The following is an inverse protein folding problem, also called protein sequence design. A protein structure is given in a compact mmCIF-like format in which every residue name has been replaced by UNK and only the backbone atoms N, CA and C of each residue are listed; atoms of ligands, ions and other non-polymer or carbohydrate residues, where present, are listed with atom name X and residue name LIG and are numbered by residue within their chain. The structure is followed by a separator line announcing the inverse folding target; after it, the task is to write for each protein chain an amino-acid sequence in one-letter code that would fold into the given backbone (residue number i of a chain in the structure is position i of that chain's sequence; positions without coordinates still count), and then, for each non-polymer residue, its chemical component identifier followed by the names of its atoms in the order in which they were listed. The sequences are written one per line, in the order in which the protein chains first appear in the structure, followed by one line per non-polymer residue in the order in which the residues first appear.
data_IF_883186764592
#
_entry.id   IF_883186764592
#
_cell.length_a   1.000
_cell.length_b   1.000
_cell.length_c   1.000
_cell.angle_alpha   90.00
_cell.angle_beta   90.00
_cell.angle_gamma   90.00
#
_symmetry.space_group_name_H-M   'P 1'
#
loop_
_entity.id
_entity.type
_entity.pdbx_description
1 polymer ?
#
# COMPACT_ATOMS: atom_id res chain seq x y z
N UNK A 1 -15.64 2.14 8.01
CA UNK A 1 -16.13 1.48 8.87
C UNK A 1 -18.11 1.29 8.25
N UNK A 2 -18.59 1.93 7.05
CA UNK A 2 -19.71 1.65 7.29
C UNK A 2 -19.83 0.44 6.03
N UNK A 3 -18.73 0.37 5.05
CA UNK A 3 -18.82 -1.27 4.57
C UNK A 3 -18.88 -2.55 5.39
N UNK A 4 -17.90 -2.29 6.78
CA UNK A 4 -18.41 -3.55 7.79
C UNK A 4 -19.58 -3.92 8.23
N UNK A 5 -20.30 -2.34 8.37
CA UNK A 5 -21.55 -2.60 9.19
C UNK A 5 -22.82 -2.99 8.22
N UNK A 6 -22.52 -2.70 7.38
CA UNK A 6 -23.55 -2.71 6.22
C UNK A 6 -23.32 -4.44 6.62
N UNK A 7 -22.01 -4.81 5.72
CA UNK A 7 -22.01 -6.38 5.49
C UNK A 7 -22.91 -7.16 6.90
N UNK A 8 -22.37 -7.23 7.94
CA UNK A 8 -22.59 -7.67 9.24
C UNK A 8 -23.82 -7.80 9.21
N UNK A 9 -24.97 -6.36 8.86
CA UNK A 9 -26.42 -6.45 8.80
C UNK A 9 -26.78 -7.79 8.06
N UNK A 10 -26.17 -7.77 6.78
CA UNK A 10 -26.80 -8.57 6.12
C UNK A 10 -26.29 -10.34 6.21
N UNK A 11 -25.45 -10.20 6.54
CA UNK A 11 -24.84 -11.73 7.74
C UNK A 11 -25.76 -11.75 8.60
N UNK A 12 -26.15 -11.12 9.52
CA UNK A 12 -27.27 -11.09 10.20
C UNK A 12 -28.34 -11.66 9.94
N UNK A 13 -29.02 -10.92 8.45
CA UNK A 13 -30.36 -10.85 7.79
C UNK A 13 -30.25 -12.55 7.62
N UNK A 14 -28.98 -12.93 6.72
CA UNK A 14 -28.89 -14.48 6.60
C UNK A 14 -28.89 -15.36 7.79
N UNK A 15 -28.17 -15.10 8.85
CA UNK A 15 -27.99 -16.08 10.00
C UNK A 15 -29.87 -15.76 10.77
N UNK A 16 -30.29 -15.10 10.34
CA UNK A 16 -31.84 -15.02 10.93
C UNK A 16 -32.96 -16.05 10.08
N UNK A 17 -32.26 -15.87 9.09
CA UNK A 17 -33.15 -16.31 8.03
C UNK A 17 -32.25 -18.00 8.11
N UNK A 18 -31.63 -18.50 8.35
CA UNK A 18 -31.11 -19.95 8.56
C UNK A 18 -31.89 -20.25 9.79
N UNK A 19 -31.94 -19.20 11.29
CA UNK A 19 -32.27 -19.46 12.07
C UNK A 19 -33.75 -20.03 12.48
N UNK A 20 -34.45 -19.74 11.47
CA UNK A 20 -36.41 -20.13 11.39
C UNK A 20 -36.19 -21.21 11.12
N UNK A 21 -35.87 -22.31 10.35
CA UNK A 21 -35.86 -23.35 10.31
C UNK A 21 -35.28 -23.96 11.09
N UNK A 22 -34.75 -24.12 12.04
CA UNK A 22 -34.61 -24.60 13.40
C UNK A 22 -35.16 -24.15 14.57
N UNK A 23 -36.12 -23.14 14.75
CA UNK A 23 -37.01 -21.96 15.78
C UNK A 23 -38.12 -21.73 15.08
N UNK A 24 -39.20 -21.72 15.44
CA UNK A 24 -40.58 -21.25 15.06
C UNK A 24 -40.33 -19.63 15.42
N UNK A 25 -40.53 -18.77 14.16
CA UNK A 25 -40.66 -17.70 14.50
C UNK A 25 -42.10 -16.92 15.34
N UNK A 26 -41.72 -15.88 16.17
CA UNK A 26 -43.23 -15.46 17.22
C UNK A 26 -43.80 -15.25 16.42
N UNK A 27 -45.76 -16.09 16.95
CA UNK A 27 -46.76 -16.40 15.92
C UNK A 27 -46.91 -17.43 15.46
N UNK A 28 -46.06 -18.35 14.96
CA UNK A 28 -46.21 -19.53 14.46
C UNK A 28 -45.36 -20.50 15.35
N UNK A 29 -46.36 -21.70 15.67
CA UNK A 29 -47.14 -23.16 16.15
C UNK A 29 -45.44 -24.20 15.17
N UNK A 30 -44.48 -23.71 13.82
CA UNK A 30 -43.90 -24.47 13.32
C UNK A 30 -42.56 -23.52 12.78
N UNK A 31 -41.37 -24.27 12.79
CA UNK A 31 -40.21 -23.34 11.89
C UNK A 31 -40.61 -23.63 10.37
N UNK A 32 -40.48 -22.36 9.96
CA UNK A 32 -40.73 -22.16 8.54
C UNK A 32 -39.49 -22.48 7.62
N UNK A 33 -39.09 -22.97 6.27
CA UNK A 33 -38.88 -23.03 5.62
C UNK A 33 -37.87 -22.06 4.73
N UNK A 34 -36.56 -22.78 4.63
CA UNK A 34 -35.51 -21.02 4.43
C UNK A 34 -35.89 -20.86 3.07
N UNK A 35 -35.88 -19.62 2.91
CA UNK A 35 -36.29 -18.93 1.48
C UNK A 35 -34.59 -18.76 0.64
N UNK A 36 -34.39 -19.93 -0.14
CA UNK A 36 -33.06 -20.13 -0.58
C UNK A 36 -32.67 -18.81 -1.69
N UNK A 37 -33.92 -18.09 -2.39
CA UNK A 37 -33.39 -16.84 -3.35
C UNK A 37 -33.14 -15.79 -2.27
N UNK A 38 -34.03 -15.61 -0.86
CA UNK A 38 -33.67 -14.33 -0.44
C UNK A 38 -32.18 -14.62 0.58
N UNK A 39 -32.06 -16.06 1.10
CA UNK A 39 -30.55 -16.39 1.34
C UNK A 39 -29.25 -16.03 0.82
N UNK A 40 -29.44 -16.43 -0.49
CA UNK A 40 -28.26 -16.14 -1.66
C UNK A 40 -28.53 -14.57 -1.88
N UNK A 41 -29.04 -13.96 -1.96
CA UNK A 41 -29.18 -12.48 -2.01
C UNK A 41 -28.47 -11.74 -0.93
N UNK A 42 -29.09 -12.22 0.08
CA UNK A 42 -28.47 -11.32 1.20
C UNK A 42 -26.65 -11.76 1.55
N UNK A 43 -26.67 -13.07 1.05
CA UNK A 43 -25.30 -13.69 1.77
C UNK A 43 -24.23 -12.65 0.43
N UNK A 44 -25.21 -12.83 -0.90
CA UNK A 44 -24.01 -11.66 -1.92
C UNK A 44 -24.01 -10.69 -1.68
N UNK A 45 -24.60 -10.14 -1.42
CA UNK A 45 -24.82 -8.70 -0.40
C UNK A 45 -23.66 -8.30 0.81
N UNK A 46 -23.61 -9.25 1.28
CA UNK A 46 -22.97 -9.51 2.41
C UNK A 46 -21.43 -9.53 1.98
N UNK A 47 -21.37 -10.66 1.10
CA UNK A 47 -19.83 -10.97 0.54
C UNK A 47 -19.23 -9.86 -0.13
N UNK A 48 -20.17 -8.78 -1.04
CA UNK A 48 -19.93 -7.58 -2.40
C UNK A 48 -19.57 -6.37 -1.25
N UNK A 49 -20.09 -6.83 -0.07
CA UNK A 49 -19.89 -5.28 1.10
C UNK A 49 -18.54 -5.79 2.02
N UNK A 50 -18.16 -6.80 2.39
CA UNK A 50 -17.39 -7.25 2.54
C UNK A 50 -15.83 -7.06 1.74
N UNK A 51 -15.68 -7.14 1.02
CA UNK A 51 -14.75 -7.29 -0.37
C UNK A 51 -13.89 -5.68 -0.13
N UNK A 52 -14.53 -4.43 0.32
CA UNK A 52 -13.21 -3.27 -0.11
C UNK A 52 -12.56 -3.11 1.39
N UNK A 53 -12.92 -3.37 2.37
CA UNK A 53 -12.29 -3.74 3.54
C UNK A 53 -11.16 -5.02 3.60
N UNK A 54 -12.04 -6.23 2.88
CA UNK A 54 -10.86 -6.95 3.22
C UNK A 54 -9.79 -7.23 2.27
N UNK A 55 -10.13 -6.65 1.15
CA UNK A 55 -9.12 -6.38 0.03
C UNK A 55 -8.08 -5.54 0.34
N UNK A 56 -8.15 -3.87 1.09
CA UNK A 56 -7.28 -3.40 1.40
C UNK A 56 -6.64 -3.83 2.82
N UNK A 57 -7.28 -4.77 3.82
CA UNK A 57 -6.69 -5.40 4.42
C UNK A 57 -5.47 -6.72 3.96
N UNK A 58 -5.53 -7.16 2.96
CA UNK A 58 -4.83 -8.00 2.64
C UNK A 58 -3.78 -7.29 2.12
N UNK A 59 -3.92 -6.48 1.10
CA UNK A 59 -2.97 -5.47 0.58
C UNK A 59 -1.89 -5.00 1.49
N UNK A 60 -2.09 -4.53 2.56
CA UNK A 60 -1.59 -4.01 3.76
C UNK A 60 -1.10 -5.11 4.44
N UNK A 61 -1.19 -6.13 4.75
CA UNK A 61 -0.57 -7.19 5.40
C UNK A 61 0.81 -7.33 3.44
N UNK A 62 0.30 -7.75 2.51
CA UNK A 62 1.49 -7.90 1.31
C UNK A 62 2.38 -6.95 1.52
N UNK A 63 1.91 -5.68 1.68
CA UNK A 63 3.02 -4.43 1.38
C UNK A 63 3.60 -4.34 2.99
N UNK A 64 3.00 -5.23 3.83
CA UNK A 64 4.04 -5.06 5.47
C UNK A 64 5.12 -6.20 5.14
N UNK A 65 4.72 -7.69 4.47
CA UNK A 65 5.93 -8.25 4.27
C UNK A 65 6.76 -7.81 3.36
N UNK A 66 6.46 -6.82 2.36
CA UNK A 66 7.43 -6.77 1.47
C UNK A 66 8.51 -5.24 2.26
N UNK A 67 7.56 -4.35 2.58
CA UNK A 67 8.43 -3.65 3.95
C UNK A 67 9.37 -4.08 4.47
N UNK A 68 8.67 -4.83 5.34
CA UNK A 68 10.08 -5.58 6.11
C UNK A 68 11.04 -6.51 5.59
N UNK A 69 11.31 -7.02 4.19
CA UNK A 69 12.14 -7.22 3.23
C UNK A 69 12.86 -6.15 2.89
N UNK A 70 12.92 -5.27 2.38
CA UNK A 70 13.01 -4.28 2.13
C UNK A 70 13.84 -3.84 2.93
N UNK A 71 13.78 -3.40 4.28
CA UNK A 71 13.97 -2.96 5.66
C UNK A 71 14.82 -3.94 6.42
N UNK A 72 15.75 -4.72 5.49
CA UNK A 72 16.93 -6.23 5.86
C UNK A 72 15.96 -6.58 7.27
N UNK A 73 14.87 -6.92 7.36
CA UNK A 73 14.18 -7.69 8.02
C UNK A 73 13.69 -7.22 9.39
N UNK A 74 13.94 -5.44 9.17
CA UNK A 74 13.24 -4.69 10.51
C UNK A 74 11.45 -4.88 10.19
N UNK A 75 10.99 -5.17 11.49
CA UNK A 75 9.70 -5.36 11.25
C UNK A 75 8.97 -4.54 10.75
N UNK A 76 8.26 -4.04 9.79
CA UNK A 76 7.08 -3.01 9.28
C UNK A 76 6.17 -3.29 9.03
N UNK A 77 5.17 -2.38 9.19
CA UNK A 77 3.27 -2.50 9.42
C UNK A 77 3.12 -1.60 8.88
N UNK A 78 2.37 -1.53 7.27
CA UNK A 78 1.95 -0.60 6.64
C UNK A 78 0.34 -0.36 7.20
N UNK A 79 0.45 0.28 6.91
CA UNK A 79 -1.26 1.17 7.20
C UNK A 79 -1.41 2.12 5.71
N UNK A 80 -2.88 1.80 5.11
CA UNK A 80 -3.26 2.87 3.92
C UNK A 80 -4.20 3.49 4.17
N UNK A 81 -4.17 4.78 5.16
CA UNK A 81 -4.71 5.68 5.41
C UNK A 81 -5.97 5.99 5.00
N UNK A 82 -7.44 6.31 5.28
CA UNK A 82 -8.59 6.40 4.80
C UNK A 82 -8.19 8.06 4.52
N UNK A 83 -9.50 8.77 3.82
CA UNK A 83 -9.23 10.07 3.98
C UNK A 83 -9.63 10.70 4.85
N UNK A 84 -10.34 10.41 5.84
CA UNK A 84 -10.52 10.69 7.29
C UNK A 84 -9.18 10.51 7.88
N UNK A 85 -8.78 9.57 8.09
CA UNK A 85 -6.95 8.74 8.77
C UNK A 85 -6.30 9.90 8.28
N UNK A 86 -5.84 10.44 7.31
CA UNK A 86 -5.10 11.01 6.33
C UNK A 86 -5.50 12.84 6.66
N UNK A 87 -6.57 13.09 7.48
CA UNK A 87 -7.11 14.78 7.93
C UNK A 87 -6.93 14.72 9.33
N UNK A 88 -7.34 13.54 9.64
CA UNK A 88 -6.63 13.84 11.36
C UNK A 88 -4.80 13.18 11.36
N UNK A 89 -3.93 12.47 10.71
CA UNK A 89 -2.61 12.29 10.40
C UNK A 89 -2.06 13.70 10.88
N UNK A 90 -1.22 13.85 11.61
CA UNK A 90 0.17 15.07 11.88
C UNK A 90 0.95 15.13 10.77
N UNK A 91 0.70 14.05 9.97
CA UNK A 91 1.86 14.07 8.47
C UNK A 91 0.83 14.52 7.06
N UNK A 92 -0.55 14.89 6.96
CA UNK A 92 -1.44 15.33 6.24
C UNK A 92 -0.92 15.87 4.92
N UNK A 93 0.07 16.84 5.19
CA UNK A 93 0.81 17.28 4.16
C UNK A 93 2.24 16.32 3.42
N UNK A 94 2.54 15.43 3.66
CA UNK A 94 3.06 14.35 2.94
C UNK A 94 3.14 12.64 2.23
N UNK A 95 3.05 12.19 1.83
CA UNK A 95 2.60 11.06 0.82
C UNK A 95 2.60 10.03 1.54
N UNK A 96 3.21 9.42 3.08
CA UNK A 96 3.89 8.58 3.16
C UNK A 96 4.42 9.40 5.08
N UNK A 97 4.38 8.58 5.99
CA UNK A 97 5.30 8.50 6.80
C UNK A 97 5.83 7.58 7.51
N UNK A 98 6.64 7.21 8.47
CA UNK A 98 7.66 6.01 8.97
C UNK A 98 7.71 6.39 10.55
N UNK A 99 7.51 5.65 11.39
CA UNK A 99 7.79 5.73 12.83
C UNK A 99 8.62 4.56 12.66
N UNK A 100 10.47 4.39 13.18
CA UNK A 100 10.91 3.61 13.23
C UNK A 100 11.50 2.95 14.75
N UNK A 101 10.73 3.66 15.67
CA UNK A 101 10.75 2.71 16.80
C UNK A 101 9.52 1.99 16.80
N UNK A 102 7.88 1.99 16.16
CA UNK A 102 6.86 1.40 15.92
C UNK A 102 7.38 0.21 15.06
N UNK A 103 7.35 0.42 13.99
CA UNK A 103 8.03 0.11 12.64
C UNK A 103 6.56 0.17 11.93
N UNK A 104 5.93 1.27 11.78
CA UNK A 104 5.17 1.59 11.75
C UNK A 104 5.18 2.62 10.34
N UNK A 105 4.56 2.07 9.03
CA UNK A 105 4.48 3.06 7.96
C UNK A 105 2.94 3.40 7.52
N UNK A 106 2.52 4.88 7.46
CA UNK A 106 1.49 5.36 7.24
C UNK A 106 1.83 5.97 5.61
N UNK A 107 0.62 5.20 4.73
CA UNK A 107 0.41 5.63 3.69
C UNK A 107 -0.47 6.38 3.37
N UNK A 108 -0.21 7.84 2.63
CA UNK A 108 -1.70 8.65 3.37
C UNK A 108 -2.82 8.79 1.82
N UNK A 109 -3.93 9.26 1.83
CA UNK A 109 -4.67 9.00 0.84
C UNK A 109 -4.26 10.16 0.40
N UNK A 110 -4.52 10.00 -1.15
CA UNK A 110 -4.60 8.67 -2.30
C UNK A 110 -3.43 8.03 -2.83
N UNK A 111 -2.05 8.39 -1.99
CA UNK A 111 -0.85 7.43 -2.38
C UNK A 111 -1.30 6.01 -2.49
N UNK A 112 -2.12 5.17 -1.21
CA UNK A 112 -2.48 3.74 -1.18
C UNK A 112 -2.98 3.11 -2.52
N UNK A 113 -3.86 4.29 -3.05
CA UNK A 113 -4.64 4.11 -4.29
C UNK A 113 -3.93 3.91 -5.27
N UNK A 114 -3.00 5.20 -5.68
CA UNK A 114 -2.05 5.05 -6.97
C UNK A 114 -1.24 4.17 -6.91
N UNK A 115 -0.60 3.25 -5.67
CA UNK A 115 0.49 1.95 -5.65
C UNK A 115 -0.86 1.48 -6.62
N UNK A 116 -1.83 0.66 -5.93
CA UNK A 116 -2.64 -0.26 -6.05
C UNK A 116 -2.90 0.01 -7.58
N UNK A 117 -3.26 1.04 -8.13
CA UNK A 117 -2.85 1.49 -9.24
C UNK A 117 -2.14 1.07 -10.45
N UNK A 118 -0.79 1.28 -10.00
CA UNK A 118 0.33 1.27 -10.66
C UNK A 118 0.87 -0.07 -10.33
N UNK A 119 0.48 -1.00 -9.95
CA UNK A 119 0.86 -2.46 -9.48
C UNK A 119 -0.11 -3.27 -10.53
N UNK A 120 -1.45 -2.84 -11.30
CA UNK A 120 -2.28 -3.12 -12.32
C UNK A 120 -1.98 -2.78 -13.24
N UNK A 121 -1.36 -1.96 -13.92
CA UNK A 121 -0.77 -1.18 -14.90
C UNK A 121 0.47 -0.89 -14.87
N UNK A 122 1.45 -1.34 -14.84
CA UNK A 122 2.70 -1.35 -14.36
C UNK A 122 3.70 -0.64 -16.05
N UNK A 123 3.19 -1.54 -17.02
CA UNK A 123 3.58 -0.97 -18.43
C UNK A 123 3.09 0.40 -18.86
N UNK A 124 2.35 1.46 -17.80
CA UNK A 124 1.78 2.91 -18.54
C UNK A 124 1.61 3.51 -17.34
N UNK A 125 2.77 3.35 -16.27
CA UNK A 125 2.73 3.91 -15.38
C UNK A 125 3.28 5.46 -15.06
N UNK A 126 1.80 6.23 -14.71
CA UNK A 126 1.98 7.97 -14.58
C UNK A 126 3.33 8.05 -13.77
N UNK A 127 4.46 9.31 -13.66
CA UNK A 127 4.52 9.59 -12.67
C UNK A 127 4.57 9.38 -11.28
N UNK A 128 3.09 10.10 -11.02
CA UNK A 128 2.27 9.71 -9.61
C UNK A 128 2.12 8.58 -9.20
N UNK A 129 1.95 7.46 -10.08
CA UNK A 129 2.30 6.51 -9.63
C UNK A 129 3.66 5.54 -9.77
N UNK A 130 4.54 6.05 -9.85
CA UNK A 130 5.84 5.85 -9.69
C UNK A 130 6.55 6.62 -8.54
N UNK A 131 6.10 7.81 -8.06
CA UNK A 131 6.39 8.46 -6.53
C UNK A 131 5.74 7.63 -5.39
N UNK A 132 4.56 6.71 -5.98
CA UNK A 132 4.29 5.65 -4.94
C UNK A 132 4.82 5.08 -4.53
N UNK A 133 4.96 4.34 -5.56
CA UNK A 133 6.31 3.46 -5.08
C UNK A 133 7.16 3.10 -4.92
N UNK A 134 7.57 4.45 -4.59
CA UNK A 134 8.95 5.41 -4.43
C UNK A 134 8.40 6.00 -2.69
N UNK A 135 7.42 6.72 -2.58
CA UNK A 135 6.78 6.45 -1.27
C UNK A 135 7.20 5.31 -0.13
N UNK A 136 7.10 4.14 -0.79
CA UNK A 136 6.35 2.82 0.10
C UNK A 136 7.95 2.54 -0.06
N UNK A 137 8.92 2.66 -1.10
CA UNK A 137 10.13 2.18 -0.69
C UNK A 137 10.81 3.16 0.12
N UNK A 138 10.79 4.42 0.34
CA UNK A 138 11.65 5.75 1.14
C UNK A 138 11.15 5.45 2.42
N UNK A 139 9.28 5.08 2.93
CA UNK A 139 9.60 4.85 4.19
C UNK A 139 9.74 3.30 4.88
N UNK A 140 10.04 2.49 3.67
CA UNK A 140 10.84 1.32 4.21
C UNK A 140 12.31 1.44 4.70
N UNK A 141 12.77 2.66 3.96
CA UNK A 141 14.05 2.90 4.07
C UNK A 141 14.52 3.46 5.73
N UNK A 142 13.18 4.39 6.09
CA UNK A 142 12.83 4.75 7.49
C UNK A 142 12.85 3.50 8.41
N UNK A 143 12.54 2.62 8.26
CA UNK A 143 12.34 1.39 9.51
C UNK A 143 13.91 1.01 9.14
N UNK A 144 13.94 0.70 8.18
CA UNK A 144 15.64 0.24 8.31
C UNK A 144 16.41 0.84 9.07
N UNK A 145 16.53 1.97 9.69
CA UNK A 145 16.78 3.09 10.64
C UNK A 145 17.65 4.02 9.93
N UNK A 146 17.11 4.55 8.87
CA UNK A 146 17.49 6.05 8.19
C UNK A 146 17.16 6.92 8.21
N UNK A 147 17.57 8.26 8.76
CA UNK A 147 16.69 9.58 9.61
C UNK A 147 17.02 10.39 8.70
N UNK A 148 18.06 10.67 7.77
CA UNK A 148 18.53 10.88 6.85
C UNK A 148 17.51 11.51 5.28
N UNK A 149 17.14 12.79 5.28
CA UNK A 149 15.96 12.58 4.49
C UNK A 149 16.72 12.00 3.17
N UNK A 150 17.84 12.77 2.64
CA UNK A 150 18.34 13.03 1.28
C UNK A 150 19.08 11.41 1.34
N UNK A 151 19.47 10.57 2.64
CA UNK A 151 19.84 9.56 2.24
C UNK A 151 18.77 8.12 1.77
N UNK A 152 17.86 8.61 2.96
CA UNK A 152 16.57 7.85 2.53
C UNK A 152 16.17 7.55 1.17
N UNK A 153 15.99 8.85 0.59
CA UNK A 153 15.53 9.26 -0.57
C UNK A 153 16.70 8.19 -1.38
N UNK A 154 18.25 8.58 -1.46
CA UNK A 154 19.11 7.68 -2.26
C UNK A 154 18.79 6.29 -2.17
N UNK A 155 18.63 5.72 -0.86
CA UNK A 155 18.78 4.20 -0.72
C UNK A 155 17.74 4.03 -0.78
N UNK A 156 15.95 4.72 -1.14
CA UNK A 156 14.88 4.15 -2.29
C UNK A 156 15.14 4.15 -3.49
N UNK A 157 15.24 5.17 -3.89
CA UNK A 157 15.63 5.22 -5.51
C UNK A 157 16.51 4.21 -6.04
N UNK A 158 17.56 3.62 -5.25
CA UNK A 158 18.09 2.51 -6.00
C UNK A 158 17.98 1.21 -5.59
N UNK A 159 16.81 1.14 -4.70
CA UNK A 159 15.73 -0.27 -4.25
C UNK A 159 14.42 0.07 -5.04
N UNK A 160 14.27 0.70 -5.98
CA UNK A 160 12.50 0.82 -6.61
C UNK A 160 12.53 -0.08 -7.79
N UNK A 161 13.93 -0.83 -8.06
CA UNK A 161 13.92 -1.74 -8.94
C UNK A 161 13.14 -2.74 -8.26
N UNK A 162 14.27 -2.85 -7.44
CA UNK A 162 13.93 -4.25 -6.32
C UNK A 162 12.35 -4.35 -5.75
N UNK A 163 12.39 -2.52 -5.23
CA UNK A 163 10.83 -3.10 -4.64
C UNK A 163 9.48 -3.48 -5.30
N UNK A 164 9.47 -3.06 -6.96
CA UNK A 164 8.78 -3.56 -8.01
C UNK A 164 8.65 -4.63 -7.90
N UNK A 165 9.65 -5.12 -8.52
CA UNK A 165 9.84 -6.62 -8.42
C UNK A 165 9.10 -7.29 -7.67
N UNK A 166 9.81 -7.30 -6.34
CA UNK A 166 9.26 -7.93 -5.05
C UNK A 166 7.45 -7.60 -4.69
N UNK A 167 7.27 -6.53 -5.66
CA UNK A 167 5.88 -6.38 -5.86
C UNK A 167 5.15 -6.90 -6.86
N UNK A 168 5.70 -7.52 -7.83
CA UNK A 168 5.22 -8.23 -8.83
C UNK A 168 4.91 -7.73 -10.37
N UNK A 169 6.00 -6.58 -10.26
CA UNK A 169 5.86 -6.23 -11.24
C UNK A 169 6.98 -6.70 -12.53
N UNK A 170 6.91 -7.07 -13.81
CA UNK A 170 7.57 -7.53 -14.38
C UNK A 170 9.03 -6.89 -14.29
N UNK A 171 9.89 -7.57 -14.81
CA UNK A 171 11.31 -7.17 -14.75
C UNK A 171 12.00 -6.39 -15.62
N UNK A 172 11.49 -6.17 -17.12
CA UNK A 172 11.95 -5.10 -18.13
C UNK A 172 11.65 -3.96 -17.68
N UNK A 173 9.46 -4.05 -16.90
CA UNK A 173 9.20 -2.71 -16.78
C UNK A 173 9.26 -2.61 -15.51
N UNK A 174 9.81 -3.12 -14.59
CA UNK A 174 10.16 -2.74 -13.06
C UNK A 174 11.71 -1.84 -13.41
N UNK A 175 12.27 -2.19 -13.93
CA UNK A 175 13.96 -1.52 -14.76
C UNK A 175 13.42 -0.11 -15.13
N UNK A 176 12.92 -0.11 -15.74
CA UNK A 176 12.34 0.58 -16.67
C UNK A 176 11.55 1.87 -15.90
N UNK A 177 11.03 1.48 -15.23
CA UNK A 177 10.15 2.18 -14.47
C UNK A 177 11.33 2.90 -13.01
N UNK A 178 11.60 2.29 -12.57
CA UNK A 178 12.67 2.65 -11.52
C UNK A 178 13.55 3.66 -12.04
N UNK A 179 14.45 3.50 -13.57
CA UNK A 179 15.49 4.40 -14.24
C UNK A 179 14.60 5.70 -14.32
N UNK A 180 13.31 5.70 -14.88
CA UNK A 180 12.31 6.56 -15.18
C UNK A 180 11.95 7.66 -14.03
N UNK A 181 11.62 6.91 -12.88
CA UNK A 181 11.73 8.00 -11.55
C UNK A 181 12.78 8.36 -11.37
N UNK A 182 14.30 7.74 -11.35
CA UNK A 182 15.17 8.60 -11.43
C UNK A 182 15.77 9.64 -12.14
N UNK A 183 15.52 9.27 -13.58
CA UNK A 183 15.88 10.59 -14.57
C UNK A 183 15.27 11.51 -14.37
N UNK A 184 13.69 11.58 -14.41
CA UNK A 184 12.72 12.41 -13.93
C UNK A 184 12.39 13.23 -13.09
N UNK A 185 11.66 12.41 -11.82
CA UNK A 185 11.40 12.92 -11.18
C UNK A 185 12.60 13.11 -9.85
N UNK A 186 13.29 12.34 -9.61
CA UNK A 186 14.35 12.61 -8.82
C UNK A 186 15.31 13.62 -8.94
N UNK A 187 15.64 13.50 -10.49
CA UNK A 187 16.91 14.29 -10.46
C UNK A 187 16.44 16.48 -10.60
N UNK A 188 15.14 16.11 -10.79
CA UNK A 188 14.32 17.22 -10.66
C UNK A 188 14.48 17.85 -9.26
N UNK A 189 14.46 17.16 -8.13
CA UNK A 189 13.86 17.80 -6.97
C UNK A 189 15.42 18.91 -6.75
N UNK A 190 16.84 18.22 -7.28
CA UNK A 190 17.53 19.17 -6.90
C UNK A 190 17.63 20.70 -7.93
N UNK A 191 16.55 20.74 -8.66
CA UNK A 191 16.71 22.20 -9.55
C UNK A 191 15.64 22.79 -9.32
N UNK A 192 14.20 22.04 -8.71
CA UNK A 192 13.50 22.84 -7.72
C UNK A 192 13.50 23.89 -6.50
N UNK A 193 14.23 22.83 -5.49
CA UNK A 193 14.48 23.91 -4.54
C UNK A 193 13.96 23.65 -3.23
N UNK A 194 13.47 24.53 -2.25
CA UNK A 194 12.93 24.33 -1.09
C UNK A 194 12.28 23.16 -0.92
N UNK A 195 11.20 22.63 0.19
CA UNK A 195 11.10 21.57 0.89
C UNK A 195 11.79 19.99 0.02
N UNK A 196 11.71 20.12 -1.37
CA UNK A 196 11.98 19.11 -2.24
C UNK A 196 13.56 18.79 -2.33
N UNK A 197 14.44 19.78 -2.09
CA UNK A 197 15.74 19.60 -2.02
C UNK A 197 16.30 19.18 -0.83
N UNK A 198 15.73 18.73 0.48
CA UNK A 198 15.99 18.04 1.50
C UNK A 198 16.18 16.25 1.10
N UNK A 199 14.87 16.45 0.31
CA UNK A 199 15.20 14.68 -0.88
C UNK A 199 16.42 14.12 -1.56
N UNK A 200 17.18 15.35 -1.74
CA UNK A 200 18.14 15.24 -2.88
C UNK A 200 19.71 15.49 -2.81
N UNK A 201 20.44 14.35 -3.38
CA UNK A 201 21.31 15.34 -3.18
C UNK A 201 22.70 14.78 -4.67
N UNK A 202 23.61 14.95 -5.15
CA UNK A 202 24.57 15.10 -6.12
C UNK A 202 24.94 13.82 -5.85
N UNK A 203 25.51 13.50 -4.74
CA UNK A 203 26.17 11.98 -4.27
C UNK A 203 25.17 10.78 -4.83
N UNK A 204 24.39 10.66 -4.77
CA UNK A 204 22.97 9.69 -4.92
C UNK A 204 22.94 9.37 -6.81
N UNK A 205 24.36 8.67 -7.32
CA UNK A 205 24.35 8.65 -8.67
C UNK A 205 25.51 7.17 -8.43
N UNK A 206 25.19 6.79 -9.45
CA UNK A 206 26.18 5.37 -10.10
C UNK A 206 27.57 5.86 -9.46
N UNK A 207 28.42 5.31 -8.49
CA UNK A 207 29.67 5.63 -8.34
C UNK A 207 29.91 6.88 -7.38
N UNK A 208 29.15 7.50 -6.87
CA UNK A 208 28.89 8.39 -6.20
C UNK A 208 28.92 8.05 -4.38
N UNK A 209 29.72 8.77 -3.44
CA UNK A 209 29.84 8.63 -1.81
C UNK A 209 28.38 7.88 -1.52
N UNK A 210 27.15 7.98 -1.66
CA UNK A 210 26.14 7.35 -1.76
C UNK A 210 25.27 6.14 -2.46
N UNK A 211 26.30 5.39 -3.47
CA UNK A 211 25.64 4.23 -4.05
C UNK A 211 26.21 3.03 -3.00
N UNK A 212 25.60 2.76 -2.94
CA UNK A 212 25.73 1.34 -1.92
C UNK A 212 25.91 0.47 -3.10
N UNK A 213 26.48 0.13 -4.17
CA UNK A 213 26.92 -0.95 -4.85
C UNK A 213 26.14 -1.93 -4.93
N UNK A 214 24.64 -2.36 -4.86
CA UNK A 214 23.67 -3.23 -4.61
C UNK A 214 23.61 -4.06 -6.21
N UNK A 215 23.81 -4.83 -6.26
CA UNK A 215 23.35 -5.83 -7.81
C UNK A 215 22.32 -5.59 -8.10
N UNK A 216 21.21 -5.23 -7.15
CA UNK A 216 20.30 -5.22 -7.86
C UNK A 216 19.56 -3.97 -8.05
N UNK A 217 20.32 -2.58 -8.04
CA UNK A 217 20.05 -1.34 -7.55
C UNK A 217 19.52 -1.07 -9.25
N UNK A 218 18.66 0.09 -9.10
CA UNK A 218 18.17 0.89 -10.10
C UNK A 218 19.20 0.93 -11.16
N UNK A 219 20.31 1.07 -11.28
CA UNK A 219 21.33 1.84 -11.81
C UNK A 219 22.67 0.65 -12.18
N UNK A 220 22.17 -0.71 -11.65
CA UNK A 220 22.82 -1.78 -11.62
C UNK A 220 22.56 -2.16 -13.03
N UNK A 221 24.16 -2.68 -13.92
CA UNK A 221 23.84 -3.50 -15.13
C UNK A 221 23.53 -4.16 -14.84
N UNK A 222 22.54 -5.05 -16.25
CA UNK A 222 21.67 -5.99 -16.26
C UNK A 222 23.30 -7.63 -16.04
#
# INVERSE_FOLDING_TARGET
MLWILASLFFFWCAFREILKSFVAPAGYDFPTPVSKPYLATVLGLAVLLAWPPVHIWLFQRFLSAKATELADDHRATVHCNTLFDTMMDPAVFTSGHASPQSGEIAIQQPWCDTLISYLRHPGHASHRELQSLDTFTHESMHIRGELNEAKTECQAVQRNYRAAKMLGVPDSIARQNALDYYNIDYQQRGKIGGMQAAYYSEQCAPGKAMDEHLSDSTWAAP
#
